data_IF_264948028776
#
_entry.id   IF_264948028776
#
_cell.length_a   1.000
_cell.length_b   1.000
_cell.length_c   1.000
_cell.angle_alpha   90.00
_cell.angle_beta   90.00
_cell.angle_gamma   90.00
#
_symmetry.space_group_name_H-M   'P 1'
#
loop_
_entity.id
_entity.type
_entity.pdbx_description
1 polymer ?
#
# COMPACT_ATOMS: atom_id res chain seq x y z
N UNK A 1 -5.41 -11.98 25.03
CA UNK A 1 -4.36 -11.66 23.95
C UNK A 1 -4.40 -11.64 22.61
N UNK A 2 -4.54 -10.86 21.64
CA UNK A 2 -4.71 -10.76 20.59
C UNK A 2 -4.41 -11.38 19.49
N UNK A 3 -4.75 -11.42 18.27
CA UNK A 3 -4.06 -12.81 17.12
C UNK A 3 -3.02 -11.45 16.49
N UNK A 4 -2.06 -12.77 16.08
CA UNK A 4 -0.76 -12.23 15.56
C UNK A 4 -0.87 -11.93 14.18
N UNK A 5 -1.18 -10.54 13.56
CA UNK A 5 -0.60 -10.08 12.35
C UNK A 5 0.87 -9.91 11.23
N UNK A 6 1.15 -11.22 11.20
CA UNK A 6 1.87 -11.78 9.86
C UNK A 6 1.75 -11.67 8.38
N UNK A 7 2.78 -11.42 7.14
CA UNK A 7 2.44 -11.26 6.15
C UNK A 7 1.46 -12.35 5.78
N UNK A 8 0.74 -13.21 5.97
CA UNK A 8 0.24 -13.89 5.51
C UNK A 8 -1.33 -13.12 6.10
N UNK A 9 -1.65 -12.98 7.23
CA UNK A 9 -2.41 -12.52 7.72
C UNK A 9 -2.88 -10.92 6.84
N UNK A 10 -1.64 -10.10 6.72
CA UNK A 10 -1.74 -8.65 6.20
C UNK A 10 -2.46 -8.76 4.42
N UNK A 11 -2.27 -9.88 3.74
CA UNK A 11 -2.23 -10.37 2.56
C UNK A 11 -4.02 -10.52 2.51
N UNK A 12 -3.96 -11.37 3.43
CA UNK A 12 -5.83 -12.06 3.64
C UNK A 12 -6.98 -10.96 3.89
N UNK A 13 -6.53 -10.10 4.73
CA UNK A 13 -7.00 -8.60 5.17
C UNK A 13 -7.23 -7.83 4.19
N UNK A 14 -5.97 -7.46 2.88
CA UNK A 14 -6.41 -6.95 2.32
C UNK A 14 -7.42 -7.19 1.02
N UNK A 15 -7.38 -8.61 0.50
CA UNK A 15 -8.69 -9.52 -0.31
C UNK A 15 -9.98 -9.26 0.92
N UNK A 16 -9.61 -9.81 1.74
CA UNK A 16 -10.57 -9.57 2.46
C UNK A 16 -11.96 -8.35 2.74
N UNK A 17 -11.08 -7.35 2.85
CA UNK A 17 -11.84 -5.78 2.71
C UNK A 17 -12.18 -5.36 1.07
N UNK A 18 -11.15 -5.73 0.16
CA UNK A 18 -11.33 -5.87 -0.81
C UNK A 18 -12.82 -6.60 -1.28
N UNK A 19 -13.12 -7.82 -1.03
CA UNK A 19 -14.57 -8.40 -0.98
C UNK A 19 -15.60 -7.45 -0.11
N UNK A 20 -15.53 -7.32 1.18
CA UNK A 20 -16.28 -6.61 1.85
C UNK A 20 -16.77 -5.18 1.06
N UNK A 21 -15.95 -4.40 0.89
CA UNK A 21 -16.43 -2.91 -0.14
C UNK A 21 -16.71 -3.46 -1.30
N UNK A 22 -16.70 -4.11 -2.09
CA UNK A 22 -16.80 -4.62 -3.62
C UNK A 22 -15.64 -4.02 -4.32
N UNK A 23 -15.10 -3.67 -3.98
CA UNK A 23 -13.92 -3.03 -4.52
C UNK A 23 -13.39 -4.62 -5.67
N UNK A 24 -12.63 -3.98 -6.83
CA UNK A 24 -12.13 -4.66 -7.29
C UNK A 24 -10.45 -4.50 -6.51
N UNK A 25 -9.81 -5.67 -6.76
CA UNK A 25 -8.02 -5.84 -6.54
C UNK A 25 -7.35 -4.74 -7.04
N UNK A 26 -7.83 -4.21 -8.32
CA UNK A 26 -6.76 -3.61 -9.03
C UNK A 26 -7.08 -2.05 -8.74
N UNK A 27 -8.72 -1.86 -8.16
CA UNK A 27 -8.80 -0.60 -7.46
C UNK A 27 -8.45 -0.42 -6.36
N UNK A 28 -7.60 -1.67 -5.82
CA UNK A 28 -6.89 -1.35 -4.17
C UNK A 28 -5.41 -0.63 -4.41
N UNK A 29 -5.18 0.03 -3.80
CA UNK A 29 -3.67 0.52 -3.68
C UNK A 29 -3.57 0.51 -1.98
N UNK A 30 -1.95 -0.60 -1.69
CA UNK A 30 -1.45 -0.80 -0.57
C UNK A 30 -0.24 0.25 -0.53
N UNK A 31 0.22 0.36 0.66
CA UNK A 31 1.62 1.17 0.86
C UNK A 31 2.03 0.71 2.26
N UNK A 32 3.47 0.27 2.20
CA UNK A 32 4.08 -0.51 3.39
C UNK A 32 5.50 0.03 3.36
N UNK A 33 5.97 -0.39 4.49
CA UNK A 33 7.74 0.16 4.51
C UNK A 33 8.54 -1.49 4.26
N UNK A 34 8.03 -2.56 5.22
CA UNK A 34 8.48 -4.13 5.89
C UNK A 34 8.16 -5.20 4.66
N UNK A 35 9.02 -6.01 5.26
CA UNK A 35 9.16 -7.71 4.82
C UNK A 35 7.81 -7.74 4.82
N UNK A 36 7.01 -7.65 5.96
CA UNK A 36 5.67 -8.15 5.92
C UNK A 36 5.07 -7.64 5.49
N UNK A 37 4.88 -6.80 4.94
CA UNK A 37 3.60 -6.11 3.82
C UNK A 37 3.97 -6.67 2.36
N UNK A 38 5.08 -7.68 2.16
CA UNK A 38 4.80 -7.78 0.85
C UNK A 38 3.86 -8.49 -0.10
N UNK A 39 3.07 -9.53 0.83
CA UNK A 39 2.02 -9.97 0.53
C UNK A 39 0.98 -9.06 0.59
N UNK A 40 0.55 -7.94 1.06
CA UNK A 40 -0.52 -7.35 1.09
C UNK A 40 -0.08 -6.28 0.12
N UNK A 41 0.77 -5.97 -0.46
CA UNK A 41 1.78 -4.99 -1.78
C UNK A 41 1.25 -5.66 -3.27
N UNK A 42 1.52 -7.09 -3.28
CA UNK A 42 1.62 -8.38 -3.91
C UNK A 42 -0.02 -8.51 -4.81
N UNK A 43 -0.80 -8.47 -3.64
CA UNK A 43 -2.20 -8.44 -3.32
C UNK A 43 -3.14 -7.20 -4.40
N UNK A 44 -2.60 -5.93 -4.05
CA UNK A 44 -2.98 -4.81 -4.66
C UNK A 44 -2.78 -4.57 -5.82
N UNK A 45 -3.57 -4.05 -6.73
CA UNK A 45 -3.51 -3.56 -8.38
C UNK A 45 -2.41 -2.60 -8.44
N UNK A 46 -2.37 -1.63 -6.80
CA UNK A 46 -1.20 -0.96 -6.83
C UNK A 46 -0.73 -0.58 -5.75
N UNK A 47 0.99 -1.27 -5.46
CA UNK A 47 1.63 -1.79 -4.47
C UNK A 47 2.41 -0.45 -3.97
N UNK A 48 2.73 0.43 -3.15
CA UNK A 48 3.67 1.22 -2.88
C UNK A 48 4.82 1.41 -1.54
N UNK A 49 6.21 0.99 -1.82
CA UNK A 49 7.19 0.90 -0.90
C UNK A 49 7.08 2.04 -0.35
N UNK A 50 6.84 2.43 0.92
CA UNK A 50 7.31 4.16 1.83
C UNK A 50 8.54 4.08 2.78
N UNK A 51 9.54 4.61 2.49
CA UNK A 51 10.44 4.61 3.14
C UNK A 51 11.04 3.17 3.12
N UNK A 52 11.24 2.17 2.36
CA UNK A 52 10.91 0.81 2.99
C UNK A 52 12.23 0.04 2.70
N UNK A 53 12.26 -0.83 3.06
CA UNK A 53 13.42 -1.99 2.76
C UNK A 53 13.31 -2.55 1.48
N UNK A 54 14.51 -2.90 0.99
CA UNK A 54 15.12 -3.47 -0.18
C UNK A 54 14.04 -4.27 -1.05
N UNK A 55 13.90 -5.73 0.16
CA UNK A 55 12.65 -6.62 0.09
C UNK A 55 11.77 -5.86 -0.24
N UNK A 56 10.74 -5.35 0.01
CA UNK A 56 9.79 -4.85 -0.43
C UNK A 56 9.99 -3.85 -1.49
N UNK A 57 10.59 -2.95 -1.84
CA UNK A 57 10.57 -2.33 -2.95
C UNK A 57 10.88 -2.94 -4.25
N UNK A 58 11.30 -4.61 -4.15
CA UNK A 58 11.23 -5.28 -5.23
C UNK A 58 10.35 -5.60 -5.88
N UNK A 59 9.01 -5.87 -4.79
CA UNK A 59 7.67 -6.38 -5.04
C UNK A 59 6.55 -5.38 -5.46
N UNK A 60 7.48 -4.08 -5.06
CA UNK A 60 6.31 -2.76 -5.47
C UNK A 60 6.28 -2.66 -6.79
N UNK A 61 4.91 -1.57 -6.99
CA UNK A 61 5.06 -0.95 -8.35
C UNK A 61 5.78 0.13 -8.32
N UNK A 62 6.29 1.00 -7.57
CA UNK A 62 6.79 2.07 -6.93
C UNK A 62 7.34 2.36 -5.47
N UNK A 63 7.64 2.94 -5.26
CA UNK A 63 8.83 3.71 -4.24
C UNK A 63 8.71 5.33 -3.92
N UNK A 64 8.19 5.63 -2.80
CA UNK A 64 8.32 7.05 -2.27
C UNK A 64 9.51 6.99 -0.87
N UNK A 65 10.76 7.83 -1.26
CA UNK A 65 11.39 7.76 -0.14
C UNK A 65 11.41 9.92 -0.08
N UNK A 66 10.98 9.80 1.17
CA UNK A 66 10.33 11.21 1.56
C UNK A 66 9.84 11.38 2.87
N UNK A 67 9.91 12.26 3.94
CA UNK A 67 9.69 12.86 5.01
C UNK A 67 8.22 12.44 5.19
N UNK A 68 7.33 12.60 4.35
CA UNK A 68 5.62 12.32 4.45
C UNK A 68 4.94 11.67 3.21
N UNK A 69 3.82 11.16 3.56
CA UNK A 69 2.73 10.53 2.20
C UNK A 69 2.31 11.08 1.38
N UNK A 70 2.53 12.80 1.06
CA UNK A 70 2.39 13.34 -0.04
C UNK A 70 2.58 12.88 -1.32
N UNK A 71 3.72 12.55 -1.91
CA UNK A 71 3.74 11.66 -2.57
C UNK A 71 2.74 10.74 -3.09
N UNK A 72 2.13 10.00 -2.20
CA UNK A 72 0.53 9.18 -2.61
C UNK A 72 -0.24 9.92 -3.31
N UNK A 73 -0.12 11.60 -3.71
CA UNK A 73 -1.26 11.91 -3.80
C UNK A 73 -1.10 12.01 -5.66
N UNK A 74 0.31 12.29 -6.29
CA UNK A 74 1.11 12.16 -7.31
C UNK A 74 0.41 10.96 -7.76
N UNK A 75 0.51 9.45 -7.21
CA UNK A 75 0.56 8.19 -7.84
C UNK A 75 -1.16 8.05 -8.20
N UNK A 76 -1.66 8.46 -7.01
CA UNK A 76 -3.20 8.57 -7.35
C UNK A 76 -3.31 10.19 -8.24
N UNK A 77 -2.95 10.51 -8.54
CA UNK A 77 -3.05 11.70 -9.64
C UNK A 77 -3.78 13.00 -9.59
N UNK A 78 -4.03 13.02 -7.89
CA UNK A 78 -4.54 14.23 -7.28
C UNK A 78 -3.59 15.27 -6.99
N UNK A 79 -2.21 15.48 -7.49
CA UNK A 79 -1.06 16.06 -7.12
C UNK A 79 -1.29 17.58 -6.75
N UNK A 80 -2.15 17.92 -7.89
CA UNK A 80 -2.90 19.60 -7.78
C UNK A 80 -3.77 19.95 -7.10
N UNK A 81 -4.85 19.00 -6.56
CA UNK A 81 -5.58 19.61 -5.88
C UNK A 81 -5.74 19.27 -4.12
N UNK A 82 -4.54 18.52 -4.27
CA UNK A 82 -4.05 18.17 -2.28
C UNK A 82 -3.10 19.22 -2.11
N UNK A 83 -2.46 19.99 -2.91
CA UNK A 83 -2.06 21.25 -2.63
C UNK A 83 -2.87 22.54 -1.76
N UNK A 84 -3.98 22.58 -2.32
CA UNK A 84 -5.12 23.23 -1.82
C UNK A 84 -5.53 23.15 -0.65
N UNK A 85 -5.29 21.84 0.10
CA UNK A 85 -6.43 21.33 0.78
C UNK A 85 -5.24 21.17 1.76
N UNK A 86 -4.06 21.77 1.95
CA UNK A 86 -3.08 21.89 3.21
C UNK A 86 -2.57 23.02 3.29
#
# INVERSE_FOLDING_TARGET
KGRVIDARAKGNIVNHLAELEKISPDNVVAVGDGANDCLMIQNAGLGVAFNAKEILKKVSNGSISRDNLLGLLNVLGIAEKGRELL
#
